data_IF_065231192212
#
_entry.id   IF_065231192212
#
_cell.length_a   1.000
_cell.length_b   1.000
_cell.length_c   1.000
_cell.angle_alpha   90.00
_cell.angle_beta   90.00
_cell.angle_gamma   90.00
#
_symmetry.space_group_name_H-M   'P 1'
#
loop_
_entity.id
_entity.type
_entity.pdbx_description
1 polymer ?
#
# COMPACT_ATOMS: atom_id res chain seq x y z
N UNK A 1 9.18 26.76 2.98
CA UNK A 1 10.26 26.17 1.47
C UNK A 1 9.05 24.35 1.25
N UNK A 2 9.07 24.71 0.69
CA UNK A 2 8.56 23.12 -0.04
C UNK A 2 9.26 21.59 0.36
N UNK A 3 8.03 21.01 0.97
CA UNK A 3 8.28 19.74 1.18
C UNK A 3 8.63 19.20 0.53
N UNK A 4 9.20 17.47 0.73
CA UNK A 4 9.38 16.59 -0.15
C UNK A 4 8.84 15.29 0.47
N UNK A 5 8.12 13.80 -0.12
CA UNK A 5 7.82 13.61 0.10
C UNK A 5 8.38 11.51 -0.17
N UNK A 6 8.92 10.86 0.43
CA UNK A 6 9.36 9.75 -0.25
C UNK A 6 9.28 8.44 0.04
N UNK A 7 8.90 7.85 -0.65
CA UNK A 7 7.73 6.30 -0.43
C UNK A 7 8.76 4.89 -0.93
N UNK A 8 9.27 4.13 -0.04
CA UNK A 8 10.05 2.96 -0.15
C UNK A 8 9.24 1.42 0.55
N UNK A 9 9.74 0.44 0.07
CA UNK A 9 9.59 -0.38 1.02
C UNK A 9 10.06 -1.08 2.22
N UNK A 10 8.97 -1.35 3.21
CA UNK A 10 10.00 -0.84 4.22
C UNK A 10 10.54 -2.25 4.83
N UNK A 11 11.63 -2.53 5.39
CA UNK A 11 12.05 -3.90 5.76
C UNK A 11 11.32 -4.51 6.50
N UNK A 12 10.67 -4.08 6.87
CA UNK A 12 9.00 -4.91 8.02
C UNK A 12 8.36 -5.23 7.25
N UNK A 13 8.55 -5.04 6.14
CA UNK A 13 7.58 -6.23 4.99
C UNK A 13 8.43 -7.59 5.30
N UNK A 14 6.82 -8.53 5.07
CA UNK A 14 7.07 -10.09 5.34
C UNK A 14 7.74 -10.31 4.28
N UNK A 15 8.78 -11.57 4.62
CA UNK A 15 9.32 -12.26 3.39
C UNK A 15 8.56 -13.09 2.43
N UNK A 16 9.10 -13.68 0.81
CA UNK A 16 7.91 -13.94 0.20
C UNK A 16 7.58 -15.66 1.26
N UNK A 17 6.08 -15.59 0.95
CA UNK A 17 6.07 -16.87 1.39
C UNK A 17 4.75 -17.46 0.92
N UNK A 18 4.01 -18.44 1.55
CA UNK A 18 2.57 -19.19 1.01
C UNK A 18 1.77 -19.04 2.20
N UNK A 19 0.67 -18.73 1.69
CA UNK A 19 -0.67 -18.56 2.44
C UNK A 19 -1.45 -19.19 1.63
N UNK A 20 -2.69 -20.15 2.69
CA UNK A 20 -4.05 -20.38 1.75
C UNK A 20 -4.47 -19.79 1.51
N UNK A 21 -5.49 -20.20 0.59
CA UNK A 21 -7.00 -19.28 0.11
C UNK A 21 -8.09 -18.93 0.83
N UNK A 22 -8.62 -17.95 0.99
CA UNK A 22 -9.10 -18.04 2.31
C UNK A 22 -8.78 -17.02 3.18
N UNK A 23 -7.64 -16.83 3.33
CA UNK A 23 -6.82 -15.90 4.33
C UNK A 23 -7.16 -14.96 4.71
N UNK A 24 -7.60 -14.52 5.89
CA UNK A 24 -7.99 -12.97 6.12
C UNK A 24 -6.81 -12.25 6.52
N UNK A 25 -6.50 -10.92 6.22
CA UNK A 25 -6.05 -10.27 7.02
C UNK A 25 -4.04 -10.67 7.16
N UNK A 26 -4.23 -11.12 5.54
CA UNK A 26 -2.72 -10.90 5.34
C UNK A 26 -1.26 -9.89 4.83
N UNK A 27 -0.47 -10.05 5.79
CA UNK A 27 0.20 -8.76 5.36
C UNK A 27 0.72 -8.35 4.69
N UNK A 28 0.60 -7.80 3.24
CA UNK A 28 1.18 -8.04 1.64
C UNK A 28 2.40 -7.38 1.38
N UNK A 29 2.11 -6.13 2.01
CA UNK A 29 3.29 -5.14 1.91
C UNK A 29 3.47 -4.06 3.42
N UNK A 30 4.20 -3.44 4.03
CA UNK A 30 4.71 -2.28 4.44
C UNK A 30 5.71 -1.21 4.00
N UNK A 31 4.85 -0.10 3.50
CA UNK A 31 5.75 0.89 2.72
C UNK A 31 6.02 1.97 3.88
N UNK A 32 7.50 2.34 3.61
CA UNK A 32 7.79 3.70 4.93
C UNK A 32 7.86 4.88 3.63
N UNK A 33 7.07 5.35 4.60
CA UNK A 33 7.01 6.92 3.80
C UNK A 33 7.48 8.33 5.00
N UNK A 34 8.40 9.13 4.07
CA UNK A 34 9.59 9.80 4.86
C UNK A 34 8.87 11.53 4.12
N UNK A 35 8.41 11.91 5.16
CA UNK A 35 7.91 13.25 5.08
C UNK A 35 9.60 14.55 5.00
N UNK A 36 9.94 15.36 4.50
CA UNK A 36 10.90 16.42 4.74
C UNK A 36 10.35 17.94 4.37
N UNK A 37 10.89 18.58 5.61
CA UNK A 37 10.18 19.86 4.90
C UNK A 37 8.91 20.81 5.64
N UNK A 38 8.16 19.36 5.52
CA UNK A 38 6.95 19.95 6.39
C UNK A 38 6.40 18.46 6.62
N UNK A 39 5.56 18.52 7.15
CA UNK A 39 4.38 17.42 7.54
C UNK A 39 3.48 17.31 6.15
N UNK A 40 3.26 15.75 5.69
CA UNK A 40 2.38 15.50 4.94
C UNK A 40 1.27 14.86 4.64
N UNK A 41 0.26 14.72 4.81
CA UNK A 41 -1.31 13.81 4.30
C UNK A 41 -1.14 13.29 3.64
N UNK A 42 -1.01 12.30 3.76
CA UNK A 42 -1.06 11.20 2.26
C UNK A 42 -2.96 11.00 2.22
N UNK A 43 -3.65 11.54 0.78
CA UNK A 43 -4.82 11.23 0.72
C UNK A 43 -5.09 10.08 0.12
N UNK A 44 -4.52 9.96 -0.66
CA UNK A 44 -5.27 8.53 -1.78
C UNK A 44 -3.43 8.03 -2.41
N UNK A 45 -3.73 6.71 -2.47
CA UNK A 45 -2.35 5.60 -2.79
C UNK A 45 -2.85 4.83 -3.94
N UNK A 46 -1.82 4.18 -4.81
CA UNK A 46 -2.56 3.47 -5.75
C UNK A 46 -1.46 2.67 -5.68
N UNK A 47 -1.90 1.39 -6.36
CA UNK A 47 -1.37 -0.05 -6.13
C UNK A 47 -1.60 -0.98 -7.12
N UNK A 48 -0.52 -1.40 -7.80
CA UNK A 48 -0.46 -2.06 -8.96
C UNK A 48 0.18 -3.89 -8.16
N UNK A 49 -1.60 -4.65 -8.59
CA UNK A 49 -1.57 -5.56 -8.42
C UNK A 49 -0.33 -6.63 -9.36
N UNK A 50 0.30 -7.26 -8.90
CA UNK A 50 1.27 -8.38 -10.00
C UNK A 50 1.02 -9.83 -9.61
N UNK A 51 0.94 -10.83 -10.40
CA UNK A 51 0.45 -11.99 -10.33
C UNK A 51 -1.42 -12.47 -10.38
N UNK A 52 -1.47 -13.20 -9.69
CA UNK A 52 -3.15 -13.33 -9.96
C UNK A 52 -4.13 -12.46 -9.14
N UNK A 53 -4.62 -11.22 -9.47
CA UNK A 53 -4.89 -10.08 -8.92
C UNK A 53 -6.53 -10.28 -8.93
N UNK A 54 -7.15 -11.13 -8.69
CA UNK A 54 -8.46 -12.14 -8.81
C UNK A 54 -8.08 -12.76 -7.13
N UNK A 55 -7.16 -13.20 -6.59
CA UNK A 55 -6.93 -13.39 -5.20
C UNK A 55 -6.90 -12.68 -4.39
N UNK A 56 -7.10 -11.92 -4.56
CA UNK A 56 -7.74 -10.53 -3.69
C UNK A 56 -9.06 -10.11 -3.96
N UNK A 57 -9.72 -10.23 -2.45
CA UNK A 57 -11.02 -9.87 -2.67
C UNK A 57 -11.09 -8.58 -1.60
N UNK A 58 -10.47 -7.88 -0.54
CA UNK A 58 -10.55 -7.20 0.08
C UNK A 58 -8.96 -6.64 0.34
N UNK A 59 -9.09 -5.26 1.17
CA UNK A 59 -7.76 -4.88 1.57
C UNK A 59 -7.73 -3.85 2.61
N UNK A 60 -7.27 -3.74 3.64
CA UNK A 60 -7.40 -2.80 4.83
C UNK A 60 -6.05 -2.23 4.91
N UNK A 61 -6.04 -1.11 5.09
CA UNK A 61 -4.75 -0.03 5.52
C UNK A 61 -4.68 -0.19 7.03
N UNK A 62 -3.71 0.14 7.57
CA UNK A 62 -3.07 0.50 8.67
C UNK A 62 -1.69 1.54 9.36
N UNK A 63 -2.39 1.89 10.45
CA UNK A 63 -0.80 2.66 10.88
C UNK A 63 -0.47 2.13 12.42
N UNK A 64 0.17 1.11 12.33
CA UNK A 64 0.43 0.40 13.50
C UNK A 64 -0.79 -0.70 14.04
N UNK A 65 -1.28 -0.34 14.87
CA UNK A 65 -2.58 -1.29 15.13
C UNK A 65 -4.28 -0.51 14.66
N UNK A 66 -3.96 0.65 14.27
CA UNK A 66 -5.31 1.68 14.14
C UNK A 66 -5.31 1.32 12.65
N UNK A 67 -6.60 0.60 12.07
CA UNK A 67 -7.01 0.53 10.60
C UNK A 67 -7.65 1.77 10.33
N UNK A 68 -7.06 2.79 8.85
CA UNK A 68 -6.91 3.49 8.73
C UNK A 68 -7.92 4.11 7.16
N UNK A 69 -8.37 2.58 6.57
CA UNK A 69 -8.53 2.43 5.42
C UNK A 69 -8.89 1.02 4.90
N UNK A 70 -9.81 0.99 4.05
CA UNK A 70 -10.07 -0.12 3.30
C UNK A 70 -11.26 -0.60 2.34
N UNK A 71 -11.39 -1.59 1.54
CA UNK A 71 -12.10 -2.12 0.38
C UNK A 71 -12.57 -2.99 0.07
N UNK A 72 -13.07 -2.71 -1.07
CA UNK A 72 -13.43 -4.57 -1.83
C UNK A 72 -12.87 -4.15 -2.98
N UNK A 73 -12.05 -5.34 -3.62
CA UNK A 73 -11.46 -6.03 -4.69
C UNK A 73 -11.95 -6.70 -5.63
N UNK A 74 -12.43 -6.20 -6.50
CA UNK A 74 -12.86 -7.09 -7.85
C UNK A 74 -12.14 -7.64 -8.60
N UNK A 75 -10.77 -7.64 -8.74
CA UNK A 75 -10.11 -8.36 -9.22
C UNK A 75 -9.39 -7.15 -10.24
N UNK A 76 -9.28 -5.82 -10.29
CA UNK A 76 -8.39 -5.07 -10.62
C UNK A 76 -6.82 -5.19 -10.80
N UNK A 77 -6.21 -4.97 -11.94
CA UNK A 77 -4.74 -4.96 -11.54
C UNK A 77 -3.95 -4.39 -10.89
N UNK A 78 -5.16 -2.39 -10.82
CA UNK A 78 -4.54 -1.02 -10.55
C UNK A 78 -5.46 -0.50 -9.52
N UNK A 79 -5.86 -0.77 -8.38
CA UNK A 79 -6.94 -0.18 -7.44
C UNK A 79 -5.89 1.36 -6.45
N UNK A 80 -7.01 1.93 -6.47
CA UNK A 80 -6.70 3.12 -5.94
C UNK A 80 -7.27 3.05 -3.86
N UNK A 81 -6.35 2.87 -3.31
CA UNK A 81 -6.67 2.89 -1.99
C UNK A 81 -7.04 4.43 -1.72
N UNK A 82 -8.33 4.30 -1.00
CA UNK A 82 -8.65 5.51 0.10
C UNK A 82 -8.49 5.46 1.63
N UNK A 83 -8.77 6.50 2.48
CA UNK A 83 -8.39 6.45 3.84
C UNK A 83 -9.52 7.05 4.34
N UNK A 84 -10.03 6.28 5.58
CA UNK A 84 -11.15 6.65 6.02
C UNK A 84 -11.00 7.53 7.46
N UNK A 85 -9.30 7.29 7.68
CA UNK A 85 -9.00 8.13 8.94
C UNK A 85 -7.34 8.84 8.20
N UNK A 86 -7.32 9.88 8.72
CA UNK A 86 -6.16 11.08 8.48
C UNK A 86 -4.76 10.38 8.35
N UNK A 87 -4.11 9.95 7.15
CA UNK A 87 -2.90 9.23 7.77
C UNK A 87 -1.31 10.50 7.61
N UNK A 88 -1.22 11.14 8.61
CA UNK A 88 0.22 12.28 8.71
C UNK A 88 1.52 11.55 9.01
N UNK A 89 1.98 11.61 7.74
CA UNK A 89 3.65 12.00 8.03
C UNK A 89 4.24 12.99 8.87
N UNK A 90 4.40 12.73 10.08
CA UNK A 90 4.91 14.38 10.55
C UNK A 90 6.50 14.87 10.27
N UNK A 91 6.97 16.00 10.10
CA UNK A 91 7.40 16.75 9.48
C UNK A 91 9.20 15.73 9.82
N UNK A 92 9.74 15.29 9.31
CA UNK A 92 11.34 15.03 9.01
C UNK A 92 11.36 13.87 9.30
N UNK A 93 10.22 13.15 9.20
CA UNK A 93 9.76 11.80 10.29
C UNK A 93 9.89 11.15 8.91
N UNK A 94 9.38 9.14 9.90
CA UNK A 94 9.17 8.42 9.08
C UNK A 94 8.05 7.98 9.51
N UNK A 95 7.11 7.16 8.18
CA UNK A 95 5.86 6.37 9.30
C UNK A 95 5.34 5.40 7.96
N UNK A 96 5.40 4.15 8.99
CA UNK A 96 4.73 3.11 7.67
C UNK A 96 3.37 2.88 7.80
N UNK A 97 2.93 2.31 6.44
CA UNK A 97 1.58 1.94 6.29
C UNK A 97 1.61 0.56 5.67
N UNK A 98 0.89 -0.15 6.65
CA UNK A 98 0.79 -1.58 6.14
C UNK A 98 -0.74 -1.83 5.55
N UNK A 99 -0.51 -2.78 4.49
CA UNK A 99 -1.24 -2.77 3.65
C UNK A 99 -2.22 -4.54 3.57
N UNK A 100 -2.82 -4.52 3.98
CA UNK A 100 -3.22 -6.36 4.53
C UNK A 100 -4.27 -6.50 3.44
N UNK A 101 -4.31 -7.94 3.15
CA UNK A 101 -5.61 -7.97 2.15
C UNK A 101 -6.10 -9.18 2.50
N UNK A 102 -7.31 -9.50 2.10
CA UNK A 102 -7.79 -11.03 2.15
C UNK A 102 -7.54 -11.80 0.83
N UNK A 103 -7.47 -12.68 0.79
CA UNK A 103 -7.65 -14.21 0.05
C UNK A 103 -8.70 -14.37 -0.33
N UNK A 104 -8.85 -14.30 -1.95
CA UNK A 104 -10.12 -14.94 -2.09
C UNK A 104 -10.60 -16.37 -2.13
N UNK A 105 -11.33 -17.36 -1.39
CA UNK A 105 -11.40 -18.69 -1.38
C UNK A 105 -11.21 -19.31 -2.36
N UNK A 106 -10.11 -19.90 -2.63
CA UNK A 106 -10.29 -21.34 -3.92
C UNK A 106 -9.42 -20.49 -5.03
N UNK A 107 -8.85 -18.95 -4.65
CA UNK A 107 -7.72 -19.01 -5.38
C UNK A 107 -6.55 -19.62 -5.71
N UNK A 108 -5.32 -19.11 -6.53
CA UNK A 108 -4.75 -19.73 -6.82
C UNK A 108 -3.13 -19.14 -7.15
N UNK A 109 -1.85 -19.29 -7.53
CA UNK A 109 -1.06 -18.99 -8.34
C UNK A 109 -0.33 -17.90 -6.79
N UNK A 110 0.27 -16.59 -7.34
CA UNK A 110 1.15 -16.00 -6.85
C UNK A 110 0.48 -14.53 -6.74
N UNK A 111 0.59 -13.80 -5.77
CA UNK A 111 -0.15 -12.31 -5.51
C UNK A 111 1.25 -11.35 -4.88
N UNK A 112 1.56 -10.43 -5.66
CA UNK A 112 2.07 -8.85 -4.88
C UNK A 112 1.58 -7.65 -5.32
N UNK A 113 2.21 -6.86 -4.28
CA UNK A 113 1.73 -5.19 -4.83
C UNK A 113 2.25 -4.33 -4.86
N UNK A 114 2.68 -3.72 -5.74
CA UNK A 114 3.63 -2.45 -5.41
C UNK A 114 2.78 -1.00 -5.69
N UNK A 115 3.97 -0.04 -5.51
CA UNK A 115 3.19 1.09 -5.33
C UNK A 115 3.44 1.77 -7.01
N UNK A 116 1.96 1.98 -6.94
CA UNK A 116 1.72 2.66 -8.88
C UNK A 116 1.64 4.14 -8.67
N UNK A 117 2.74 5.09 -8.71
CA UNK A 117 3.08 5.88 -9.03
C UNK A 117 3.25 6.82 -10.55
N UNK A 118 3.61 5.90 -11.20
CA UNK A 118 4.31 6.43 -12.51
C UNK A 118 4.07 7.43 -13.52
N UNK A 119 2.59 7.80 -13.44
CA UNK A 119 1.81 8.60 -14.23
C UNK A 119 2.03 9.97 -14.32
N UNK A 120 2.50 10.68 -12.93
CA UNK A 120 2.55 12.07 -12.14
C UNK A 120 1.20 12.61 -12.34
N UNK A 121 -0.06 11.43 -12.49
CA UNK A 121 -1.04 11.85 -12.24
C UNK A 121 -1.53 11.76 -10.19
N UNK A 122 -2.27 13.33 -10.30
CA UNK A 122 -2.22 13.55 -8.35
C UNK A 122 -4.21 12.47 -8.34
N UNK A 123 -4.33 12.22 -9.26
CA UNK A 123 -5.49 10.48 -9.06
C UNK A 123 -5.22 9.69 -8.83
N UNK A 124 -4.13 9.38 -8.42
CA UNK A 124 -3.65 7.99 -8.18
C UNK A 124 -3.20 8.36 -6.51
N UNK A 125 -1.92 8.50 -6.69
CA UNK A 125 -1.52 8.73 -5.59
C UNK A 125 -1.02 10.22 -4.79
N UNK A 126 -1.11 10.70 -4.26
CA UNK A 126 -0.43 12.16 -3.37
C UNK A 126 -1.20 12.28 -2.36
N UNK A 127 -0.08 13.48 -1.51
CA UNK A 127 -0.33 13.52 -0.23
C UNK A 127 -0.86 15.30 -0.49
N UNK A 128 -1.01 16.07 0.63
CA UNK A 128 -0.57 17.35 0.80
C UNK A 128 0.06 17.79 1.81
N UNK A 129 1.07 18.86 1.54
CA UNK A 129 1.65 19.70 2.87
C UNK A 129 0.89 20.08 3.66
N UNK A 130 1.08 20.08 4.72
CA UNK A 130 -0.06 20.51 5.88
C UNK A 130 0.20 22.05 5.87
N UNK A 131 2.03 22.54 5.84
CA UNK A 131 2.01 23.51 5.39
C UNK A 131 1.90 24.97 4.37
N UNK A 132 1.97 23.94 3.26
CA UNK A 132 1.93 24.95 1.51
C UNK A 132 0.52 24.89 1.66
N UNK A 133 -0.15 23.37 1.87
CA UNK A 133 -1.18 23.00 1.48
C UNK A 133 -0.96 22.82 -0.40
N UNK A 134 0.37 22.18 -0.39
CA UNK A 134 0.23 21.71 -1.87
C UNK A 134 0.50 20.29 -1.90
N UNK A 135 -0.31 20.13 -3.30
CA UNK A 135 -0.19 18.25 -3.30
C UNK A 135 1.33 17.93 -4.15
N UNK A 136 1.60 16.66 -3.18
CA UNK A 136 3.00 16.34 -3.47
C UNK A 136 2.55 14.83 -4.17
N UNK A 137 3.63 14.62 -5.19
CA UNK A 137 3.33 12.96 -5.49
C UNK A 137 4.75 12.45 -4.71
N UNK A 138 4.46 11.03 -4.11
CA UNK A 138 5.78 10.74 -3.26
C UNK A 138 6.60 10.48 -4.62
N UNK A 139 8.03 10.45 -4.29
CA UNK A 139 8.97 9.96 -4.76
C UNK A 139 9.80 8.36 -4.46
N UNK A 140 10.52 7.88 -5.29
CA UNK A 140 10.61 6.53 -4.65
C UNK A 140 12.10 6.55 -5.05
N UNK A 141 12.61 5.97 -3.75
CA UNK A 141 14.74 5.75 -3.46
C UNK A 141 14.67 4.50 -3.86
N UNK A 142 14.06 3.91 -4.03
CA UNK A 142 14.40 2.12 -4.35
C UNK A 142 13.25 1.29 -5.28
N UNK A 143 13.57 -0.02 -5.17
CA UNK A 143 12.42 -0.96 -5.49
C UNK A 143 11.19 -0.95 -4.88
N UNK A 144 9.82 -0.74 -5.34
CA UNK A 144 8.52 -0.65 -4.55
C UNK A 144 7.69 -2.27 -4.81
N UNK A 145 8.34 -3.25 -5.00
CA UNK A 145 7.95 -4.56 -5.07
C UNK A 145 8.15 -5.14 -4.19
N UNK A 146 6.92 -5.62 -3.42
CA UNK A 146 6.87 -6.21 -2.20
C UNK A 146 7.17 -7.80 -2.72
N UNK A 147 7.41 -8.29 -1.51
CA UNK A 147 8.05 -10.06 -1.70
C UNK A 147 6.41 -10.48 -2.00
N UNK A 148 6.30 -11.69 -3.16
CA UNK A 148 5.30 -12.16 -3.57
C UNK A 148 4.56 -13.47 -2.24
N UNK A 149 3.26 -13.33 -2.57
CA UNK A 149 2.65 -14.17 -1.46
C UNK A 149 2.34 -15.04 -2.77
N UNK A 150 2.49 -16.80 -2.65
CA UNK A 150 2.16 -17.90 -3.09
C UNK A 150 1.16 -18.59 -2.34
N UNK A 151 -0.38 -18.57 -3.24
CA UNK A 151 -1.36 -19.27 -2.30
C UNK A 151 -1.16 -20.45 -2.59
N UNK A 152 -1.70 -21.35 -1.51
CA UNK A 152 -1.54 -22.66 -1.67
C UNK A 152 -3.25 -23.36 -1.56
N UNK A 153 -3.45 -23.81 -2.44
CA UNK A 153 -4.76 -24.41 -2.43
C UNK A 153 -4.86 -25.63 -1.71
N UNK A 154 -6.16 -25.80 -0.99
CA UNK A 154 -6.17 -26.68 0.04
C UNK A 154 -6.99 -27.55 -0.48
N UNK A 155 -6.03 -29.08 -0.76
CA UNK A 155 -5.95 -30.25 -1.45
C UNK A 155 -7.06 -30.57 -0.62
N UNK A 156 -8.15 -30.68 -0.07
CA UNK A 156 -8.76 -31.03 1.18
C UNK A 156 -10.62 -31.94 0.45
#
# INVERSE_FOLDING_TARGET
SEGSFVLEVADSSPASRQVPGGAKGEVLAVFDFYAAGEAVELKTIAFQVDGNARALSAYTLWDGTKQVGGGVLKGESVFKATFSDSFIVSKDAHKLLTVKADIASGADGSVSINFNGNDNNFHLTYGIGISSGRGIIPSTQSDTHAPSVAITTNAQ
#
